data_IF_721342935097
#
_entry.id   IF_721342935097
#
_cell.length_a   1.000
_cell.length_b   1.000
_cell.length_c   1.000
_cell.angle_alpha   90.00
_cell.angle_beta   90.00
_cell.angle_gamma   90.00
#
_symmetry.space_group_name_H-M   'P 1'
#
loop_
_entity.id
_entity.type
_entity.pdbx_description
1 polymer ?
#
# COMPACT_ATOMS: atom_id res chain seq x y z
N UNK A 1 -24.76 1.99 -6.06
CA UNK A 1 -23.28 1.11 -6.20
C UNK A 1 -22.56 2.19 -6.76
N UNK A 2 -23.02 2.35 -8.12
CA UNK A 2 -21.64 3.02 -9.10
C UNK A 2 -20.91 4.44 -8.53
N UNK A 3 -21.47 4.91 -7.71
CA UNK A 3 -20.82 6.44 -6.91
C UNK A 3 -20.29 5.65 -5.35
N UNK A 4 -20.47 4.71 -5.14
CA UNK A 4 -19.85 4.11 -3.64
C UNK A 4 -18.59 3.86 -4.35
N UNK A 5 -18.31 2.73 -5.40
CA UNK A 5 -17.06 2.64 -5.92
C UNK A 5 -15.95 3.51 -6.45
N UNK A 6 -16.67 4.49 -7.63
CA UNK A 6 -15.71 5.73 -7.74
C UNK A 6 -15.29 6.37 -6.55
N UNK A 7 -16.32 6.79 -5.20
CA UNK A 7 -15.87 7.51 -4.13
C UNK A 7 -14.68 6.79 -3.84
N UNK A 8 -14.59 5.16 -3.98
CA UNK A 8 -13.36 4.32 -3.36
C UNK A 8 -12.38 4.55 -3.68
N UNK A 9 -12.25 4.25 -5.03
CA UNK A 9 -11.69 4.40 -5.99
C UNK A 9 -10.59 5.98 -6.31
N UNK A 10 -11.28 6.98 -5.57
CA UNK A 10 -10.67 8.34 -5.54
C UNK A 10 -9.99 8.48 -4.31
N UNK A 11 -10.49 8.03 -3.34
CA UNK A 11 -10.06 8.02 -2.08
C UNK A 11 -8.98 7.54 -1.96
N UNK A 12 -8.72 5.92 -2.69
CA UNK A 12 -7.19 5.16 -2.54
C UNK A 12 -6.72 5.86 -3.37
N UNK A 13 -7.01 6.58 -4.53
CA UNK A 13 -6.06 7.36 -5.35
C UNK A 13 -5.30 8.28 -4.69
N UNK A 14 -6.01 9.46 -3.88
CA UNK A 14 -5.73 10.56 -3.31
C UNK A 14 -4.75 9.81 -2.26
N UNK A 15 -4.96 8.62 -1.36
CA UNK A 15 -3.85 8.34 -0.25
C UNK A 15 -2.75 7.69 -1.04
N UNK A 16 -2.96 7.12 -1.94
CA UNK A 16 -1.47 6.56 -3.36
C UNK A 16 -0.63 7.69 -3.42
N UNK A 17 -1.53 9.07 -3.45
CA UNK A 17 -0.60 10.33 -3.46
C UNK A 17 -0.28 10.48 -2.27
N UNK A 18 -0.23 10.25 -1.77
CA UNK A 18 0.56 10.77 -0.50
C UNK A 18 1.69 9.93 0.43
N UNK A 19 1.25 9.16 0.09
CA UNK A 19 2.34 8.22 0.50
C UNK A 19 4.08 8.14 0.04
N UNK A 20 3.82 8.86 -0.96
CA UNK A 20 5.38 9.21 -1.42
C UNK A 20 6.01 10.70 -0.60
N UNK A 21 5.21 11.71 0.20
CA UNK A 21 5.67 11.97 0.75
C UNK A 21 5.67 11.82 2.26
N UNK A 22 4.80 10.63 2.44
CA UNK A 22 4.85 10.00 3.81
C UNK A 22 6.16 9.23 3.86
N UNK A 23 6.46 8.58 2.88
CA UNK A 23 8.22 7.63 2.93
C UNK A 23 9.22 8.84 3.26
N UNK A 24 8.99 10.09 2.48
CA UNK A 24 10.09 10.66 2.70
C UNK A 24 10.26 11.67 4.40
N UNK A 25 8.91 11.52 4.90
CA UNK A 25 8.88 11.77 6.43
C UNK A 25 9.52 10.66 7.42
N UNK A 26 9.40 9.70 6.90
CA UNK A 26 9.64 8.72 7.47
C UNK A 26 10.81 8.05 7.67
N UNK A 27 11.54 8.41 6.20
CA UNK A 27 12.71 8.29 5.86
C UNK A 27 13.84 8.86 7.36
N UNK A 28 13.31 10.34 6.96
CA UNK A 28 13.92 11.41 7.81
C UNK A 28 13.62 10.88 9.54
N UNK A 29 12.55 10.39 10.21
CA UNK A 29 11.81 10.22 11.25
C UNK A 29 13.01 9.08 11.68
N UNK A 30 13.37 7.94 10.74
CA UNK A 30 13.91 6.57 11.22
C UNK A 30 15.24 7.51 11.27
N UNK A 31 16.49 8.09 10.35
CA UNK A 31 17.28 8.74 10.30
C UNK A 31 18.03 8.99 12.06
N UNK A 32 17.00 9.78 12.87
CA UNK A 32 16.66 10.33 13.48
C UNK A 32 17.15 9.87 14.83
N UNK A 33 15.54 8.71 14.43
CA UNK A 33 15.30 7.20 15.68
C UNK A 33 17.58 6.90 15.99
N UNK A 34 17.43 6.55 14.43
CA UNK A 34 19.07 5.87 14.61
C UNK A 34 20.00 6.92 15.12
N UNK A 35 20.14 7.82 14.70
CA UNK A 35 21.15 8.69 15.70
C UNK A 35 21.45 8.89 17.15
N UNK A 36 19.46 9.08 17.60
CA UNK A 36 19.53 9.02 19.15
C UNK A 36 19.82 7.83 19.71
N UNK A 37 19.53 6.47 19.15
CA UNK A 37 19.90 5.43 19.89
C UNK A 37 21.23 5.24 19.29
N UNK A 38 22.41 5.78 18.67
CA UNK A 38 23.39 5.38 18.86
C UNK A 38 24.10 6.73 19.43
N UNK A 39 23.82 7.51 20.00
CA UNK A 39 24.61 8.50 20.20
C UNK A 39 25.28 9.44 19.66
N UNK A 40 24.69 9.32 18.05
CA UNK A 40 25.66 10.27 17.03
C UNK A 40 25.36 11.75 17.17
N UNK A 41 25.91 12.23 16.58
CA UNK A 41 25.54 13.87 16.50
C UNK A 41 24.44 14.22 14.71
N UNK A 42 23.14 14.73 15.54
CA UNK A 42 22.20 14.45 13.87
C UNK A 42 22.86 15.20 12.76
N UNK A 43 22.47 14.64 11.67
CA UNK A 43 22.77 15.44 10.19
C UNK A 43 22.28 16.68 10.36
N UNK A 44 23.64 17.46 9.60
CA UNK A 44 23.61 18.93 9.67
C UNK A 44 22.08 19.19 8.80
N UNK A 45 21.77 18.62 7.74
CA UNK A 45 20.48 18.79 7.03
C UNK A 45 18.79 18.73 7.83
N UNK A 46 18.63 17.83 8.74
CA UNK A 46 17.97 17.50 10.01
C UNK A 46 17.86 18.86 10.81
N UNK A 47 18.71 19.31 11.17
CA UNK A 47 18.94 19.98 12.23
C UNK A 47 17.76 20.73 12.42
N UNK A 48 17.00 21.43 11.60
CA UNK A 48 16.07 22.38 11.41
C UNK A 48 15.14 21.77 11.78
N UNK A 49 15.16 20.67 11.37
CA UNK A 49 13.40 19.98 11.40
C UNK A 49 13.76 19.08 12.51
N UNK A 50 14.52 18.84 13.06
CA UNK A 50 14.67 18.02 14.04
C UNK A 50 13.84 18.14 15.32
N UNK A 51 13.49 19.54 15.94
CA UNK A 51 12.73 19.87 17.04
C UNK A 51 10.92 20.03 16.53
N UNK A 52 10.81 19.67 15.73
CA UNK A 52 9.66 18.93 14.74
C UNK A 52 9.19 17.97 14.89
N UNK A 53 9.91 17.41 14.22
CA UNK A 53 9.65 15.55 13.76
C UNK A 53 9.71 14.70 15.50
N UNK A 54 10.84 15.53 16.10
CA UNK A 54 10.92 14.84 17.98
C UNK A 54 9.30 14.80 18.58
N UNK A 55 8.96 15.77 18.21
CA UNK A 55 7.61 15.80 19.01
C UNK A 55 6.82 14.64 18.07
N UNK A 56 6.96 15.26 17.06
CA UNK A 56 6.18 13.26 15.95
C UNK A 56 6.41 12.06 16.59
N UNK A 57 7.86 12.34 16.53
CA UNK A 57 7.94 10.80 17.20
C UNK A 57 7.88 10.59 18.58
N UNK A 58 7.71 11.13 19.56
CA UNK A 58 7.08 11.40 20.65
C UNK A 58 5.66 10.79 20.56
N UNK A 59 4.98 11.13 19.76
CA UNK A 59 3.41 10.85 19.52
C UNK A 59 3.24 9.22 18.94
N UNK A 60 4.14 9.14 18.01
CA UNK A 60 3.83 7.70 17.20
C UNK A 60 4.16 6.80 18.47
N UNK A 61 2.47 5.99 18.24
CA UNK A 61 2.33 4.69 18.64
C UNK A 61 3.17 3.24 18.27
N UNK A 62 3.33 2.26 18.83
CA UNK A 62 3.87 1.26 17.87
C UNK A 62 3.68 1.13 16.32
N UNK A 63 1.73 0.70 16.26
CA UNK A 63 1.52 0.58 15.22
C UNK A 63 1.70 1.67 14.28
N UNK A 64 2.42 2.68 14.74
CA UNK A 64 2.53 4.03 13.38
C UNK A 64 3.63 4.37 13.27
N UNK A 65 4.87 3.64 13.82
CA UNK A 65 6.17 3.24 14.18
C UNK A 65 6.72 3.00 13.02
N UNK A 66 6.32 2.11 12.17
CA UNK A 66 5.97 1.22 10.88
C UNK A 66 5.56 1.61 10.07
N UNK A 67 6.06 1.45 8.97
CA UNK A 67 5.61 1.97 7.62
C UNK A 67 4.74 1.29 6.61
N UNK A 68 3.55 1.65 7.02
CA UNK A 68 3.10 0.31 6.27
C UNK A 68 3.04 0.32 4.79
N UNK A 69 3.13 -0.98 4.17
CA UNK A 69 3.70 -1.16 2.38
C UNK A 69 2.37 -1.21 1.73
N UNK A 70 2.05 -0.33 0.96
CA UNK A 70 0.81 0.16 0.13
C UNK A 70 0.69 -0.89 -1.01
N UNK A 71 1.77 -1.46 -0.48
CA UNK A 71 2.17 -2.62 -2.11
C UNK A 71 0.84 -3.87 -2.42
N UNK A 72 0.18 -3.92 -1.55
CA UNK A 72 -1.01 -5.13 -1.74
C UNK A 72 -2.12 -4.76 -0.65
N UNK A 73 -2.72 -3.35 -0.58
CA UNK A 73 -3.84 -2.73 -0.48
C UNK A 73 -4.67 -3.48 -0.69
N UNK A 74 -4.93 -3.41 -2.02
CA UNK A 74 -6.15 -4.01 -2.74
C UNK A 74 -6.56 -5.70 -2.45
N UNK A 75 -5.45 -6.25 -2.20
CA UNK A 75 -5.28 -7.48 -1.82
C UNK A 75 -5.63 -7.70 -0.26
N UNK A 76 -5.48 -6.71 0.52
CA UNK A 76 -4.93 -6.57 1.95
C UNK A 76 -6.21 -7.73 2.52
N UNK A 77 -7.32 -7.93 1.95
CA UNK A 77 -8.46 -8.51 2.67
C UNK A 77 -8.48 -10.17 2.42
N UNK A 78 -7.00 -10.20 1.53
CA UNK A 78 -7.28 -11.84 0.79
C UNK A 78 -7.42 -12.56 2.00
N UNK A 79 -7.92 -14.17 1.78
CA UNK A 79 -8.06 -15.64 2.85
C UNK A 79 -9.43 -14.69 3.68
N UNK A 80 -10.02 -13.71 3.51
CA UNK A 80 -11.27 -13.64 4.54
C UNK A 80 -12.26 -14.53 3.46
N UNK A 81 -12.43 -14.49 2.19
CA UNK A 81 -13.51 -14.81 1.42
C UNK A 81 -13.08 -15.49 0.14
N UNK A 82 -13.69 -16.52 -0.02
CA UNK A 82 -12.90 -16.91 -1.32
C UNK A 82 -13.90 -15.95 -2.36
N UNK A 83 -12.39 -15.99 -3.54
CA UNK A 83 -12.69 -15.63 -4.51
C UNK A 83 -13.62 -15.73 -5.56
N UNK A 84 -14.63 -15.40 -6.23
CA UNK A 84 -15.59 -15.70 -7.37
C UNK A 84 -14.77 -14.92 -8.89
N UNK A 85 -14.32 -15.51 -9.44
CA UNK A 85 -13.80 -15.60 -10.63
C UNK A 85 -14.58 -16.15 -11.74
N UNK A 86 -14.47 -14.81 -12.79
CA UNK A 86 -15.54 -15.15 -14.16
C UNK A 86 -14.69 -15.03 -15.03
N UNK A 87 -14.42 -16.18 -15.95
CA UNK A 87 -13.54 -16.53 -17.02
C UNK A 87 -14.40 -15.73 -18.09
N UNK A 88 -14.22 -15.18 -18.59
CA UNK A 88 -15.01 -14.59 -20.25
C UNK A 88 -14.42 -14.85 -21.50
N UNK A 89 -14.72 -15.27 -23.15
CA UNK A 89 -14.05 -15.13 -24.24
C UNK A 89 -14.25 -13.87 -24.83
N UNK A 90 -14.03 -13.47 -25.86
CA UNK A 90 -14.17 -12.77 -26.64
C UNK A 90 -15.80 -12.92 -27.28
N UNK A 91 -16.41 -12.17 -28.04
CA UNK A 91 -18.26 -12.08 -28.26
C UNK A 91 -18.14 -13.55 -29.63
N UNK A 92 -16.97 -13.15 -30.18
CA UNK A 92 -17.19 -14.98 -31.30
C UNK A 92 -16.16 -15.56 -31.15
N UNK A 93 -15.77 -16.22 -30.45
CA UNK A 93 -14.59 -16.90 -29.85
C UNK A 93 -14.30 -18.60 -30.75
N UNK A 94 -13.12 -18.47 -30.97
CA UNK A 94 -13.05 -20.16 -32.07
C UNK A 94 -13.24 -21.06 -31.12
N UNK A 95 -13.05 -22.26 -31.38
CA UNK A 95 -13.55 -23.26 -30.53
C UNK A 95 -12.10 -24.11 -29.54
N UNK A 96 -11.08 -23.31 -29.81
CA UNK A 96 -9.78 -23.89 -29.23
C UNK A 96 -10.02 -22.82 -28.61
N UNK A 97 -10.44 -21.58 -28.04
CA UNK A 97 -10.67 -20.59 -27.68
C UNK A 97 -11.49 -21.06 -26.37
N UNK A 98 -12.33 -21.37 -26.83
CA UNK A 98 -13.65 -22.00 -26.15
C UNK A 98 -12.81 -23.23 -25.05
N UNK A 99 -12.23 -24.09 -25.19
CA UNK A 99 -11.34 -25.55 -24.52
C UNK A 99 -10.60 -24.79 -23.77
N UNK A 100 -9.55 -23.82 -24.71
CA UNK A 100 -8.90 -23.17 -23.01
C UNK A 100 -9.18 -22.24 -22.10
N UNK A 101 -10.64 -21.32 -22.17
CA UNK A 101 -11.09 -21.27 -21.37
C UNK A 101 -11.42 -22.22 -20.33
N UNK A 102 -12.03 -22.95 -20.80
CA UNK A 102 -12.40 -24.25 -20.09
C UNK A 102 -11.01 -24.92 -19.21
N UNK A 103 -10.32 -25.45 -19.80
CA UNK A 103 -8.97 -25.38 -19.06
C UNK A 103 -8.58 -24.52 -17.85
N UNK A 104 -8.83 -23.46 -18.15
CA UNK A 104 -8.69 -22.32 -16.97
C UNK A 104 -9.32 -22.67 -15.61
N UNK A 105 -10.52 -22.42 -16.36
CA UNK A 105 -11.71 -22.90 -15.04
C UNK A 105 -11.51 -23.86 -14.19
N UNK A 106 -11.12 -25.23 -15.21
CA UNK A 106 -10.83 -26.42 -14.11
C UNK A 106 -9.50 -26.16 -13.30
N UNK A 107 -8.27 -25.18 -13.79
CA UNK A 107 -7.61 -25.08 -13.15
C UNK A 107 -7.61 -23.61 -11.80
N UNK A 108 -8.41 -23.03 -11.71
CA UNK A 108 -8.62 -21.96 -10.80
C UNK A 108 -10.20 -22.16 -10.01
N UNK A 109 -10.51 -22.91 -10.10
CA UNK A 109 -12.30 -23.19 -9.77
C UNK A 109 -11.94 -24.61 -9.15
#
# INVERSE_FOLDING_TARGET
MLRRNTRLRREYLYRKSLEGKERVLYEKKRKIRQALAEGKPIPTELRNEEAALRQEIDLEDDQTQELKSTIDDEYSNAGIENPKILLTTSRDPSSRLMQNRQVLVDLIC
#
